data_IF_975480375113
#
_entry.id   IF_975480375113
#
_cell.length_a   1.000
_cell.length_b   1.000
_cell.length_c   1.000
_cell.angle_alpha   90.00
_cell.angle_beta   90.00
_cell.angle_gamma   90.00
#
_symmetry.space_group_name_H-M   'P 1'
#
loop_
_entity.id
_entity.type
_entity.pdbx_description
1 polymer ?
#
# COMPACT_ATOMS: atom_id res chain seq x y z
N UNK A 1 6.54 27.42 14.09
CA UNK A 1 5.70 26.33 12.91
C UNK A 1 7.08 25.31 12.70
N UNK A 2 6.74 23.92 13.22
CA UNK A 2 7.55 23.13 13.10
C UNK A 2 7.82 22.92 11.42
N UNK A 3 8.71 23.08 10.38
CA UNK A 3 8.64 22.53 9.32
C UNK A 3 8.82 21.67 9.01
N UNK A 4 9.59 20.15 9.85
CA UNK A 4 9.78 19.48 10.01
C UNK A 4 8.24 18.41 9.65
N UNK A 5 7.70 17.93 8.87
CA UNK A 5 6.48 17.30 8.26
C UNK A 5 6.90 15.91 9.15
N UNK A 6 5.30 14.93 9.56
CA UNK A 6 6.09 13.79 9.84
C UNK A 6 5.75 12.65 8.52
N UNK A 7 6.99 11.56 8.43
CA UNK A 7 7.19 10.68 7.37
C UNK A 7 6.43 9.39 8.30
N UNK A 8 6.11 8.93 7.26
CA UNK A 8 5.33 7.35 6.97
C UNK A 8 6.99 6.11 7.01
N UNK A 9 7.69 6.57 5.90
CA UNK A 9 9.04 5.50 5.52
C UNK A 9 8.36 5.70 4.58
N UNK A 10 9.38 5.11 3.81
CA UNK A 10 9.18 4.11 2.49
C UNK A 10 8.51 2.60 2.45
N UNK A 11 7.29 2.97 1.88
CA UNK A 11 6.78 1.08 1.94
C UNK A 11 5.94 0.89 1.00
N UNK A 12 5.07 -0.14 1.06
CA UNK A 12 4.37 -0.40 -0.20
C UNK A 12 3.20 -1.28 0.64
N UNK A 13 1.73 -0.93 -0.03
CA UNK A 13 0.74 -1.77 0.78
C UNK A 13 0.48 -3.14 -0.28
N UNK A 14 -0.24 -3.96 0.07
CA UNK A 14 -1.12 -4.73 -0.61
C UNK A 14 -2.31 -4.40 -1.03
N UNK A 15 -3.49 -3.71 -1.05
CA UNK A 15 -4.34 -3.06 -1.59
C UNK A 15 -4.30 -1.70 -2.09
N UNK A 16 -5.07 -1.93 -2.80
CA UNK A 16 -5.68 -0.44 -3.69
C UNK A 16 -6.50 0.67 -2.30
N UNK A 17 -5.53 1.84 -2.79
CA UNK A 17 -6.08 2.98 -1.98
C UNK A 17 -6.71 4.27 -2.62
N UNK A 18 -7.44 4.90 -2.29
CA UNK A 18 -8.27 5.97 -2.37
C UNK A 18 -7.58 6.90 -1.14
N UNK A 19 -6.77 7.87 -1.61
CA UNK A 19 -6.63 8.81 -0.07
C UNK A 19 -7.00 9.78 -0.07
N UNK A 20 -8.00 10.71 0.32
CA UNK A 20 -8.86 11.85 0.49
C UNK A 20 -7.99 12.57 1.53
N UNK A 21 -7.33 14.24 1.15
CA UNK A 21 -7.04 15.02 1.95
C UNK A 21 -8.00 15.81 2.75
N UNK A 22 -8.46 15.47 3.76
CA UNK A 22 -9.63 17.04 4.44
C UNK A 22 -8.78 17.55 5.14
N UNK A 23 -7.59 17.42 5.30
CA UNK A 23 -7.16 18.67 6.82
C UNK A 23 -5.84 19.18 5.96
N UNK A 24 -5.07 19.88 6.37
CA UNK A 24 -3.08 19.48 6.61
C UNK A 24 -3.15 19.88 5.09
N UNK A 25 -1.85 19.03 4.58
CA UNK A 25 -0.93 18.77 3.32
C UNK A 25 -0.88 17.77 3.12
N UNK A 26 -0.63 16.97 1.93
CA UNK A 26 0.59 15.74 1.95
C UNK A 26 1.20 15.67 0.85
N UNK A 27 2.70 15.32 0.43
CA UNK A 27 3.44 14.94 -0.11
C UNK A 27 3.76 13.21 -0.23
N UNK A 28 3.44 12.96 -1.47
CA UNK A 28 3.64 11.99 -1.89
C UNK A 28 4.95 11.46 -2.53
N UNK A 29 6.15 10.56 -2.14
CA UNK A 29 7.36 9.90 -3.26
C UNK A 29 6.96 8.76 -3.66
N UNK A 30 6.88 8.38 -4.62
CA UNK A 30 5.71 7.59 -5.47
C UNK A 30 7.16 6.80 -6.09
N UNK A 31 7.17 5.27 -6.04
CA UNK A 31 7.86 4.50 -7.09
C UNK A 31 6.75 3.17 -7.87
N UNK A 32 7.14 2.91 -9.00
CA UNK A 32 6.41 1.90 -9.69
C UNK A 32 6.64 0.38 -9.00
N UNK A 33 5.87 -0.72 -8.88
CA UNK A 33 6.20 -2.05 -8.35
C UNK A 33 7.57 -2.56 -9.43
N UNK A 34 7.30 -2.14 -10.20
CA UNK A 34 8.49 -2.41 -11.42
C UNK A 34 10.02 -2.11 -10.80
N UNK A 35 10.07 -1.29 -9.94
CA UNK A 35 11.06 -0.65 -9.23
C UNK A 35 11.40 -1.43 -8.06
N UNK A 36 10.94 -2.58 -7.49
CA UNK A 36 10.81 -3.14 -6.04
C UNK A 36 12.26 -3.93 -5.61
N UNK A 37 13.21 -4.35 -7.27
CA UNK A 37 14.28 -4.65 -6.97
C UNK A 37 15.60 -4.17 -6.02
N UNK A 38 15.05 -2.28 -6.67
CA UNK A 38 15.51 -1.36 -6.38
C UNK A 38 15.32 -0.69 -4.90
N UNK A 39 14.11 -1.19 -4.24
CA UNK A 39 13.52 -0.50 -3.13
C UNK A 39 14.09 -1.16 -2.21
N UNK A 40 14.63 -2.15 -1.92
CA UNK A 40 15.52 -2.99 -0.74
C UNK A 40 14.80 -2.98 0.81
N UNK A 41 13.17 -3.51 0.33
CA UNK A 41 12.31 -3.97 0.99
C UNK A 41 12.84 -5.16 2.17
N UNK A 42 12.39 -5.29 3.57
CA UNK A 42 12.40 -6.45 3.89
C UNK A 42 12.59 -7.96 4.08
N UNK A 43 11.82 -8.01 2.87
CA UNK A 43 11.36 -8.94 2.45
C UNK A 43 12.30 -9.80 1.73
N UNK A 44 12.29 -11.36 1.07
CA UNK A 44 12.49 -11.31 -0.22
C UNK A 44 11.48 -11.57 -1.18
N UNK A 45 11.74 -11.18 -2.43
CA UNK A 45 10.86 -10.91 -3.37
C UNK A 45 10.64 -12.40 -4.29
N UNK A 46 9.31 -12.75 -3.95
CA UNK A 46 8.57 -13.88 -4.57
C UNK A 46 8.54 -13.89 -5.91
N UNK A 47 7.34 -12.85 -6.48
CA UNK A 47 7.21 -12.24 -7.53
C UNK A 47 6.13 -11.21 -7.66
N UNK A 48 6.41 -10.66 -8.76
CA UNK A 48 5.29 -9.34 -9.51
C UNK A 48 3.93 -9.64 -9.75
N UNK A 49 2.55 -9.69 -9.32
CA UNK A 49 2.11 -9.93 -10.26
C UNK A 49 1.28 -8.93 -11.19
N UNK A 50 0.79 -9.69 -12.43
CA UNK A 50 0.75 -8.56 -13.81
C UNK A 50 -0.23 -7.32 -13.32
N UNK A 51 -1.13 -7.15 -12.33
CA UNK A 51 -1.62 -6.27 -11.58
C UNK A 51 -0.56 -4.88 -10.97
N UNK A 52 0.62 -5.44 -10.71
CA UNK A 52 1.25 -4.93 -9.84
C UNK A 52 1.38 -5.12 -8.29
N UNK A 53 1.01 -6.33 -7.70
CA UNK A 53 0.73 -6.69 -6.62
C UNK A 53 2.14 -7.33 -6.29
N UNK A 54 2.96 -7.23 -5.30
CA UNK A 54 4.46 -7.86 -4.56
C UNK A 54 3.78 -8.91 -3.61
N UNK A 55 4.36 -10.33 -4.06
CA UNK A 55 4.36 -11.24 -2.91
C UNK A 55 5.98 -11.10 -2.73
N UNK A 56 6.14 -11.66 -1.19
CA UNK A 56 7.29 -12.36 -0.44
C UNK A 56 7.31 -13.73 -0.08
N UNK A 57 8.50 -14.05 0.03
CA UNK A 57 8.30 -15.54 0.63
C UNK A 57 7.72 -15.59 1.43
N UNK A 58 7.05 -16.95 1.89
CA UNK A 58 6.43 -17.11 3.26
C UNK A 58 5.33 -16.62 3.57
N UNK A 59 4.37 -15.53 2.35
CA UNK A 59 3.36 -14.71 2.54
C UNK A 59 2.25 -15.38 1.03
N UNK A 60 3.15 -15.90 0.48
CA UNK A 60 2.08 -16.06 -0.96
C UNK A 60 0.07 -16.38 -1.00
N UNK A 61 -0.11 -15.08 -1.28
CA UNK A 61 -1.05 -14.93 -1.58
C UNK A 61 -1.58 -14.58 -3.65
N UNK A 62 -2.91 -14.66 -3.47
CA UNK A 62 -3.18 -14.40 -5.00
C UNK A 62 -3.13 -12.80 -5.33
N UNK A 63 -3.16 -12.73 -6.75
CA UNK A 63 -3.22 -11.38 -7.30
C UNK A 63 -3.75 -10.32 -6.93
N UNK A 64 -5.08 -10.64 -6.24
CA UNK A 64 -6.40 -10.03 -5.51
C UNK A 64 -6.08 -10.20 -4.00
N UNK A 65 -5.06 -10.89 -3.16
CA UNK A 65 -4.66 -10.92 -2.09
C UNK A 65 -5.87 -11.76 -1.54
N UNK A 66 -6.41 -13.13 -1.63
CA UNK A 66 -7.34 -13.93 -1.14
C UNK A 66 -5.46 -15.29 -0.32
N UNK A 67 -5.78 -15.30 0.74
CA UNK A 67 -5.21 -16.21 1.10
C UNK A 67 -5.33 -17.71 0.21
N UNK A 68 -3.88 -18.43 -0.36
CA UNK A 68 -4.05 -19.57 -0.85
C UNK A 68 -4.39 -20.79 0.01
N UNK A 69 -4.35 -20.49 1.22
CA UNK A 69 -3.99 -21.55 1.86
C UNK A 69 -5.29 -21.17 3.41
N UNK A 70 -6.46 -20.48 2.90
CA UNK A 70 -7.25 -20.06 4.29
C UNK A 70 -8.48 -20.85 4.46
N UNK A 71 -8.20 -22.50 4.74
CA UNK A 71 -9.26 -23.33 5.81
C UNK A 71 -9.74 -21.70 6.19
N UNK A 72 -10.93 -21.47 6.36
CA UNK A 72 -11.72 -20.37 7.20
C UNK A 72 -11.37 -20.07 8.86
N UNK A 73 -10.51 -20.97 9.59
CA UNK A 73 -10.53 -21.18 10.57
C UNK A 73 -9.24 -20.30 11.37
N UNK A 74 -8.29 -19.55 10.59
CA UNK A 74 -7.69 -18.67 11.21
C UNK A 74 -8.12 -17.74 12.53
N UNK A 75 -7.77 -17.55 13.67
CA UNK A 75 -8.07 -16.67 14.51
C UNK A 75 -7.80 -15.53 14.54
N UNK A 76 -8.34 -14.38 14.97
CA UNK A 76 -8.12 -13.37 15.34
C UNK A 76 -6.45 -12.65 15.27
N UNK A 77 -5.88 -13.58 16.20
CA UNK A 77 -4.44 -13.48 16.59
C UNK A 77 -3.44 -13.77 15.69
N UNK A 78 -4.08 -14.91 15.00
CA UNK A 78 -2.85 -15.22 13.83
C UNK A 78 -3.24 -14.20 12.67
N UNK A 79 -4.46 -13.45 12.64
CA UNK A 79 -4.78 -12.52 11.24
C UNK A 79 -3.72 -11.56 11.93
N UNK A 80 -3.98 -10.96 12.68
CA UNK A 80 -3.18 -9.52 13.43
C UNK A 80 -1.78 -9.90 13.19
N UNK A 81 -1.09 -11.07 13.77
CA UNK A 81 0.72 -11.94 13.60
C UNK A 81 0.81 -11.82 12.19
N UNK A 82 -0.05 -12.10 11.25
CA UNK A 82 0.20 -12.01 9.61
C UNK A 82 -0.03 -10.75 8.97
N UNK A 83 -1.26 -9.53 8.79
CA UNK A 83 -1.02 -8.57 8.94
C UNK A 83 0.34 -7.60 9.71
N UNK A 84 0.88 -7.82 10.69
CA UNK A 84 2.01 -7.22 11.42
C UNK A 84 3.06 -7.70 10.24
N UNK A 85 3.12 -9.26 10.28
CA UNK A 85 4.33 -9.35 8.87
C UNK A 85 4.44 -8.80 7.72
N UNK A 86 3.15 -8.65 7.29
CA UNK A 86 3.13 -8.26 6.09
C UNK A 86 3.54 -6.85 5.77
N UNK A 87 3.12 -5.87 6.99
CA UNK A 87 3.26 -4.47 6.66
C UNK A 87 5.00 -4.58 7.08
N UNK A 88 5.74 -5.57 8.02
CA UNK A 88 6.98 -5.28 8.23
C UNK A 88 7.28 -5.53 6.96
N UNK A 89 7.26 -6.74 6.12
CA UNK A 89 7.90 -7.32 4.63
C UNK A 89 7.79 -6.01 3.94
N UNK A 90 6.99 -5.61 4.04
CA UNK A 90 6.89 -4.77 2.62
C UNK A 90 7.50 -3.19 2.95
N UNK A 91 8.03 -2.88 4.04
CA UNK A 91 9.08 -1.81 4.57
C UNK A 91 10.32 -1.12 3.56
N UNK A 92 10.69 -0.43 3.30
CA UNK A 92 11.94 -0.19 3.00
C UNK A 92 12.86 -0.21 3.82
N UNK A 93 14.43 -0.71 3.65
CA UNK A 93 15.54 -0.46 4.45
C UNK A 93 15.79 1.12 4.06
N UNK A 94 15.73 1.88 3.15
CA UNK A 94 16.15 3.70 2.34
C UNK A 94 15.30 4.52 3.28
N UNK A 95 16.46 4.66 4.06
CA UNK A 95 15.53 6.08 4.23
C UNK A 95 16.33 7.36 3.57
N UNK A 96 15.06 8.28 2.86
CA UNK A 96 15.18 8.41 1.81
C UNK A 96 15.55 10.15 1.84
N UNK A 97 15.29 10.66 3.61
CA UNK A 97 15.93 12.00 3.78
C UNK A 97 17.41 12.04 4.54
N UNK A 98 18.16 10.71 4.52
CA UNK A 98 19.29 10.59 4.65
C UNK A 98 20.53 11.05 2.99
N UNK A 99 21.63 11.91 3.55
CA UNK A 99 22.75 12.13 2.12
C UNK A 99 22.41 11.55 1.15
N UNK A 100 22.65 12.08 -0.40
CA UNK A 100 23.01 11.10 -1.36
C UNK A 100 23.68 9.65 -1.39
N UNK A 101 25.07 10.74 -0.74
CA UNK A 101 26.13 9.56 -0.92
C UNK A 101 25.96 8.30 0.42
N UNK A 102 25.77 8.35 1.15
CA UNK A 102 25.14 7.28 2.08
C UNK A 102 24.33 6.50 1.53
N UNK A 103 23.20 7.05 0.57
CA UNK A 103 22.14 6.19 0.19
C UNK A 103 22.56 5.40 -0.88
N UNK A 104 24.03 6.04 -2.23
CA UNK A 104 24.73 5.53 -2.57
C UNK A 104 25.41 4.51 -2.27
N UNK A 105 25.99 4.53 -1.15
CA UNK A 105 27.05 3.25 -0.84
C UNK A 105 26.45 1.68 -0.14
N UNK A 106 25.33 1.93 0.51
CA UNK A 106 24.52 1.57 0.86
C UNK A 106 23.31 0.29 0.21
N UNK A 107 23.05 1.35 -0.51
CA UNK A 107 21.81 1.32 -1.63
C UNK A 107 21.70 1.54 -3.12
N UNK A 108 23.01 0.96 -3.72
CA UNK A 108 23.42 1.28 -4.68
C UNK A 108 21.91 1.35 -6.05
N UNK A 109 21.41 0.28 -5.73
CA UNK A 109 20.13 0.53 -7.06
C UNK A 109 18.91 0.98 -6.69
N UNK A 110 19.10 1.72 -5.41
CA UNK A 110 18.09 2.95 -5.54
C UNK A 110 18.54 4.27 -6.12
N UNK A 111 19.48 4.29 -6.46
CA UNK A 111 19.95 5.53 -7.71
C UNK A 111 18.71 4.80 -8.67
N UNK A 112 18.94 4.13 -9.59
CA UNK A 112 18.29 3.95 -10.37
C UNK A 112 16.49 3.79 -10.82
N UNK A 113 16.12 3.70 -9.09
CA UNK A 113 14.74 3.27 -9.50
C UNK A 113 14.02 5.35 -9.66
N UNK A 114 13.09 5.61 -10.25
CA UNK A 114 12.60 6.23 -11.00
C UNK A 114 11.23 7.36 -9.86
N UNK A 115 11.77 8.19 -9.08
CA UNK A 115 10.93 8.77 -8.35
C UNK A 115 9.70 9.51 -8.63
N UNK A 116 8.20 9.33 -8.44
CA UNK A 116 7.32 10.21 -8.91
C UNK A 116 6.67 10.98 -7.89
N UNK A 117 6.55 12.51 -7.30
CA UNK A 117 6.20 13.50 -6.52
C UNK A 117 4.86 13.94 -6.53
N UNK A 118 3.66 13.70 -6.12
CA UNK A 118 2.41 14.43 -6.16
C UNK A 118 2.09 14.80 -4.87
N UNK A 119 1.75 16.58 -4.78
CA UNK A 119 0.92 16.99 -3.47
C UNK A 119 -0.18 16.76 -3.80
N UNK A 120 -0.55 16.57 -2.38
CA UNK A 120 -2.29 16.01 -2.37
C UNK A 120 -2.72 17.28 -1.44
N UNK A 121 -3.52 17.92 -1.73
CA UNK A 121 -4.30 19.47 -1.30
C UNK A 121 -5.74 19.07 -0.34
N UNK A 122 -6.37 19.75 0.23
CA UNK A 122 -7.88 19.46 0.87
C UNK A 122 -8.53 19.52 -0.06
N UNK A 123 -9.74 18.53 -0.19
CA UNK A 123 -10.51 18.28 -1.22
C UNK A 123 -10.09 17.28 -2.37
N UNK A 124 -8.71 17.23 -2.25
CA UNK A 124 -8.24 16.19 -3.48
C UNK A 124 -7.67 14.68 -3.06
N UNK A 125 -8.64 13.93 -3.82
CA UNK A 125 -8.12 12.62 -4.18
C UNK A 125 -6.90 11.94 -4.21
N UNK A 126 -6.25 11.15 -4.14
CA UNK A 126 -5.47 10.32 -4.83
C UNK A 126 -5.34 8.62 -5.03
N UNK A 127 -5.67 7.86 -6.22
CA UNK A 127 -5.96 7.18 -6.54
C UNK A 127 -4.47 6.11 -6.25
N UNK A 128 -3.94 5.49 -5.09
CA UNK A 128 -2.60 4.63 -5.38
C UNK A 128 -2.63 3.26 -5.18
N UNK A 129 -2.31 2.85 -6.41
CA UNK A 129 -2.69 1.54 -6.72
C UNK A 129 -1.86 0.60 -5.75
N UNK A 130 -2.09 -0.94 -5.72
CA UNK A 130 -1.63 -2.01 -4.45
C UNK A 130 0.01 -2.13 -5.68
N UNK A 131 0.66 -2.12 -3.97
CA UNK A 131 2.25 -2.01 -4.08
C UNK A 131 2.88 -1.07 -5.27
N UNK A 132 2.39 0.09 -5.22
CA UNK A 132 3.23 1.12 -5.23
C UNK A 132 4.00 1.52 -4.22
N UNK A 133 5.18 1.80 -4.14
CA UNK A 133 5.99 2.02 -2.81
C UNK A 133 5.75 3.76 -3.06
N UNK A 134 5.75 3.72 -1.77
CA UNK A 134 5.64 5.20 -1.40
C UNK A 134 5.69 5.92 -0.08
N UNK A 135 6.18 7.21 0.15
CA UNK A 135 6.70 7.17 0.84
C UNK A 135 5.83 8.89 1.37
N UNK A 136 5.24 9.21 2.54
CA UNK A 136 3.99 10.37 2.60
C UNK A 136 4.58 11.57 4.05
N UNK A 137 5.10 12.45 3.38
CA UNK A 137 4.88 13.46 4.31
C UNK A 137 4.07 14.36 4.63
N UNK A 138 3.78 14.36 6.16
CA UNK A 138 2.56 15.25 6.37
C UNK A 138 2.80 16.13 6.77
N UNK A 139 1.92 17.83 6.38
CA UNK A 139 2.11 18.83 6.82
C UNK A 139 1.04 19.36 7.81
N UNK A 140 0.61 20.25 8.99
CA UNK A 140 -0.08 20.60 9.36
C UNK A 140 -0.85 21.70 8.41
N UNK A 141 -2.04 22.33 8.60
CA UNK A 141 -2.96 23.11 8.03
C UNK A 141 -2.20 24.58 8.08
N UNK A 142 -2.71 25.88 7.72
CA UNK A 142 -2.22 27.26 7.85
C UNK A 142 -2.57 27.59 9.25
N UNK A 143 -3.14 26.88 9.41
CA UNK A 143 -3.94 27.24 10.92
C UNK A 143 -3.34 26.24 12.25
N UNK A 144 -2.54 25.72 11.74
CA UNK A 144 -1.88 24.67 13.08
C UNK A 144 -2.48 23.48 13.04
N UNK A 145 -3.69 23.45 12.67
CA UNK A 145 -4.40 22.57 13.59
C UNK A 145 -4.47 20.94 13.47
N UNK A 146 -3.06 20.68 12.57
CA UNK A 146 -2.73 19.19 12.37
C UNK A 146 -3.06 18.85 11.00
N UNK A 147 -3.21 17.91 10.56
CA UNK A 147 -3.77 16.93 9.21
C UNK A 147 -4.45 15.71 9.45
N UNK A 148 -5.36 15.65 8.38
CA UNK A 148 -6.56 14.93 8.33
C UNK A 148 -6.88 14.37 7.29
N UNK A 149 -6.79 13.00 7.05
CA UNK A 149 -6.99 12.04 5.15
C UNK A 149 -7.87 10.81 5.97
N UNK A 150 -9.04 10.94 4.74
CA UNK A 150 -9.90 9.60 4.97
C UNK A 150 -8.75 8.26 3.96
N UNK A 151 -8.69 7.24 4.25
CA UNK A 151 -8.45 6.45 3.13
C UNK A 151 -9.43 5.05 3.12
N UNK A 152 -9.68 5.00 1.47
CA UNK A 152 -10.71 3.68 1.24
C UNK A 152 -9.97 2.34 0.81
N UNK A 153 -9.48 1.52 1.19
CA UNK A 153 -8.86 -0.03 0.81
C UNK A 153 -9.57 -0.54 0.23
N UNK A 154 -9.27 -1.47 -0.42
CA UNK A 154 -9.50 -2.63 -1.75
C UNK A 154 -8.86 -3.62 -2.25
N UNK A 155 -9.04 -4.44 -2.08
CA UNK A 155 -8.11 -5.62 -3.06
C UNK A 155 -8.09 -5.53 -4.55
N UNK A 156 -6.82 -5.35 -5.11
CA UNK A 156 -6.95 -5.22 -6.64
C UNK A 156 -7.36 -5.70 -7.43
N UNK A 157 -7.62 -5.58 -8.80
CA UNK A 157 -8.39 -6.32 -9.45
C UNK A 157 -7.35 -7.35 -10.18
N UNK A 158 -7.47 -8.66 -10.24
CA UNK A 158 -6.73 -9.89 -11.19
C UNK A 158 -7.09 -10.20 -12.41
N UNK A 159 -8.77 -9.89 -12.86
CA UNK A 159 -8.87 -9.80 -14.35
C UNK A 159 -8.58 -8.58 -14.84
N UNK A 160 -7.51 -8.60 -15.56
CA UNK A 160 -7.49 -7.08 -16.69
C UNK A 160 -8.11 -6.82 -17.97
N UNK A 161 -8.69 -7.81 -18.20
CA UNK A 161 -9.53 -7.96 -19.83
C UNK A 161 -10.90 -7.15 -19.63
N UNK A 162 -11.13 -7.32 -18.67
CA UNK A 162 -13.00 -7.20 -18.14
C UNK A 162 -12.93 -6.25 -17.10
N UNK A 163 -13.66 -5.15 -17.80
CA UNK A 163 -14.23 -4.08 -16.25
C UNK A 163 -15.43 -4.75 -15.51
N UNK A 164 -16.60 -5.64 -16.44
CA UNK A 164 -17.81 -5.85 -15.91
C UNK A 164 -17.40 -7.02 -14.79
N UNK A 165 -16.13 -7.74 -15.04
CA UNK A 165 -15.87 -8.86 -13.66
C UNK A 165 -14.19 -8.55 -14.13
N UNK A 166 -13.89 -7.82 -13.10
CA UNK A 166 -12.73 -7.49 -12.37
C UNK A 166 -11.47 -8.61 -11.76
N UNK A 167 -12.50 -9.03 -11.08
CA UNK A 167 -11.75 -10.48 -9.96
C UNK A 167 -12.31 -11.94 -10.93
N UNK A 168 -11.41 -12.87 -10.85
CA UNK A 168 -11.28 -14.19 -11.42
C UNK A 168 -12.51 -14.95 -10.69
N UNK A 169 -12.34 -14.52 -9.11
CA UNK A 169 -13.16 -15.06 -8.76
C UNK A 169 -14.30 -14.52 -8.00
N UNK A 170 -15.61 -15.57 -7.35
CA UNK A 170 -16.40 -14.97 -6.97
C UNK A 170 -16.72 -14.09 -5.94
N UNK A 171 -15.61 -13.93 -5.27
CA UNK A 171 -15.25 -14.35 -3.52
C UNK A 171 -16.43 -12.80 -3.44
N UNK A 172 -15.71 -11.54 -4.32
CA UNK A 172 -16.75 -10.33 -3.40
C UNK A 172 -18.08 -10.00 -3.44
N UNK A 173 -18.00 -10.87 -4.38
CA UNK A 173 -19.71 -10.72 -5.17
C UNK A 173 -20.35 -11.89 -3.60
N UNK A 174 -19.93 -12.99 -3.54
CA UNK A 174 -20.46 -13.90 -2.24
C UNK A 174 -20.25 -13.46 -1.18
N UNK A 175 -19.09 -12.61 -0.56
CA UNK A 175 -18.93 -11.93 0.73
C UNK A 175 -20.04 -10.70 0.54
N UNK A 176 -20.30 -9.83 0.16
CA UNK A 176 -21.18 -8.74 0.29
C UNK A 176 -22.66 -9.31 0.26
N UNK A 177 -23.30 -10.37 -0.55
CA UNK A 177 -23.96 -10.99 -0.36
C UNK A 177 -24.69 -11.43 1.04
N UNK A 178 -23.86 -11.86 1.52
CA UNK A 178 -23.27 -12.72 3.11
C UNK A 178 -23.59 -11.61 3.98
N UNK A 179 -22.72 -10.12 3.71
CA UNK A 179 -22.71 -9.34 4.66
C UNK A 179 -24.44 -8.82 4.90
N UNK A 180 -24.86 -8.59 3.60
CA UNK A 180 -25.98 -7.95 3.22
C UNK A 180 -27.80 -9.27 3.43
N UNK A 181 -27.46 -10.21 4.16
CA UNK A 181 -28.20 -11.22 4.24
C UNK A 181 -28.12 -11.47 5.62
N UNK A 182 -27.10 -11.07 6.29
CA UNK A 182 -27.13 -11.05 7.97
C UNK A 182 -27.60 -9.84 8.33
N UNK A 183 -27.81 -8.31 7.91
CA UNK A 183 -28.38 -7.40 8.21
C UNK A 183 -29.92 -7.39 7.79
N UNK A 184 -30.40 -8.48 6.92
CA UNK A 184 -31.84 -9.04 7.01
C UNK A 184 -32.94 -9.19 7.66
N UNK A 185 -31.53 -10.10 9.20
CA UNK A 185 -32.14 -11.08 9.73
C UNK A 185 -32.15 -10.40 11.21
N UNK A 186 -32.10 -9.17 11.26
CA UNK A 186 -31.60 -8.52 12.42
C UNK A 186 -32.90 -7.20 12.65
#
# INVERSE_FOLDING_TARGET
MSTEGSTSGLHHDYHDNLYILLRGRKRFRLYSPGDVDSMYTRGTLLKVHPNGRINYEGDETTAYGADLHSDQAASAFSAQQRAEKEVYLAFSRVKTNRPNDDLQREFPRFADARAAFCDVNVGEMLYLPASWFHEVVSFNGATDDGHLALNYWYHPPDATDCFATPYTSPFWTNDYAARNLAESSS
#
